data_IF_006898782061
#
_entry.id   IF_006898782061
#
_cell.length_a   1.000
_cell.length_b   1.000
_cell.length_c   1.000
_cell.angle_alpha   90.00
_cell.angle_beta   90.00
_cell.angle_gamma   90.00
#
_symmetry.space_group_name_H-M   'P 1'
#
loop_
_entity.id
_entity.type
_entity.pdbx_description
1 polymer ?
#
# COMPACT_ATOMS: atom_id res chain seq x y z
N UNK A 1 -4.11 23.35 -37.06
CA UNK A 1 -3.80 22.01 -37.48
C UNK A 1 -3.51 20.96 -36.25
N UNK A 2 -4.25 20.18 -35.34
CA UNK A 2 -4.48 19.27 -34.38
C UNK A 2 -3.02 18.58 -34.11
N UNK A 3 -2.19 18.96 -33.69
CA UNK A 3 -0.98 18.23 -33.54
C UNK A 3 -1.25 16.71 -33.04
N UNK A 4 -1.98 15.92 -33.44
CA UNK A 4 -2.28 14.81 -33.24
C UNK A 4 -2.64 13.98 -34.30
N UNK A 5 -2.59 12.52 -34.83
CA UNK A 5 -3.10 11.67 -35.41
C UNK A 5 -4.22 11.45 -35.31
N UNK A 6 -5.11 11.19 -36.40
CA UNK A 6 -6.36 10.23 -35.94
C UNK A 6 -6.28 8.88 -35.43
N UNK A 7 -7.00 8.85 -34.20
CA UNK A 7 -7.12 6.79 -33.79
C UNK A 7 -7.52 6.26 -34.70
N UNK A 8 -6.60 5.50 -34.83
CA UNK A 8 -6.88 4.31 -35.39
C UNK A 8 -7.42 3.01 -35.28
N UNK A 9 -8.43 2.06 -35.30
CA UNK A 9 -8.69 1.40 -34.82
C UNK A 9 -7.85 -0.12 -35.30
N UNK A 10 -6.93 -1.34 -34.08
CA UNK A 10 -5.83 -2.20 -34.56
C UNK A 10 -7.07 -2.69 -35.48
N UNK A 11 -6.00 -3.87 -36.55
CA UNK A 11 -6.55 -4.66 -37.68
C UNK A 11 -7.92 -5.89 -37.14
N UNK A 12 -7.31 -6.06 -36.28
CA UNK A 12 -8.36 -7.28 -34.87
C UNK A 12 -9.35 -6.58 -33.68
N UNK A 13 -9.64 -5.47 -34.10
CA UNK A 13 -10.73 -4.51 -33.30
C UNK A 13 -12.28 -5.24 -32.90
N UNK A 14 -12.32 -5.55 -32.26
CA UNK A 14 -13.55 -5.79 -31.36
C UNK A 14 -14.19 -5.07 -30.40
N UNK A 15 -15.27 -4.45 -30.47
CA UNK A 15 -16.25 -3.84 -29.76
C UNK A 15 -16.87 -4.32 -28.35
N UNK A 16 -16.90 -6.05 -28.34
CA UNK A 16 -17.15 -6.93 -27.62
C UNK A 16 -16.36 -7.07 -26.79
N UNK A 17 -14.66 -6.58 -26.75
CA UNK A 17 -13.17 -6.59 -25.69
C UNK A 17 -13.90 -5.74 -24.53
N UNK A 18 -14.61 -4.43 -25.07
CA UNK A 18 -15.19 -3.56 -24.22
C UNK A 18 -16.57 -3.28 -23.72
N UNK A 19 -17.29 -4.34 -23.74
CA UNK A 19 -18.56 -4.70 -23.61
C UNK A 19 -19.03 -3.94 -21.90
N UNK A 20 -18.26 -4.39 -20.98
CA UNK A 20 -18.31 -4.14 -19.81
C UNK A 20 -18.06 -2.83 -19.59
N UNK A 21 -17.36 -2.27 -20.15
CA UNK A 21 -16.90 -0.34 -20.07
C UNK A 21 -17.99 -0.04 -20.48
N UNK A 22 -18.48 -0.35 -21.91
CA UNK A 22 -20.12 -0.08 -22.38
C UNK A 22 -21.38 -0.16 -21.42
N UNK A 23 -21.28 -0.84 -20.96
CA UNK A 23 -22.48 -1.55 -19.43
C UNK A 23 -22.08 -0.19 -18.29
N UNK A 24 -20.82 -0.22 -18.24
CA UNK A 24 -20.19 0.75 -16.94
C UNK A 24 -20.49 2.22 -17.19
N UNK A 25 -20.71 2.87 -18.82
CA UNK A 25 -20.97 4.32 -18.68
C UNK A 25 -22.46 4.15 -19.22
N UNK A 26 -23.22 3.37 -19.27
CA UNK A 26 -24.72 2.96 -19.73
C UNK A 26 -25.19 3.64 -18.16
N UNK A 27 -24.74 2.44 -17.01
CA UNK A 27 -24.69 2.23 -15.95
C UNK A 27 -24.79 3.97 -15.12
N UNK A 28 -23.59 4.18 -15.23
CA UNK A 28 -23.41 5.63 -14.65
C UNK A 28 -24.29 7.10 -15.04
N UNK A 29 -24.58 6.66 -16.29
CA UNK A 29 -25.80 7.60 -17.10
C UNK A 29 -26.87 7.76 -16.21
N UNK A 30 -27.59 6.01 -15.94
CA UNK A 30 -28.49 5.99 -15.88
C UNK A 30 -28.96 6.03 -14.15
N UNK A 31 -27.62 6.13 -13.61
CA UNK A 31 -27.72 6.58 -11.98
C UNK A 31 -27.57 8.23 -12.13
N UNK A 32 -27.70 9.14 -13.33
CA UNK A 32 -27.35 10.30 -13.37
C UNK A 32 -25.89 11.08 -12.80
N UNK A 33 -24.92 10.36 -13.11
CA UNK A 33 -23.96 10.43 -12.43
C UNK A 33 -22.69 11.92 -13.25
N UNK A 34 -23.34 12.04 -14.80
CA UNK A 34 -22.78 12.65 -15.70
C UNK A 34 -21.41 12.25 -15.91
N UNK A 35 -21.14 11.39 -16.82
CA UNK A 35 -19.83 10.92 -16.93
C UNK A 35 -19.16 11.46 -17.81
N UNK A 36 -17.49 11.91 -17.07
CA UNK A 36 -16.40 12.80 -17.67
C UNK A 36 -15.68 11.87 -18.49
N UNK A 37 -14.79 12.07 -19.53
CA UNK A 37 -13.94 11.02 -20.06
C UNK A 37 -12.81 11.27 -19.40
N UNK A 38 -12.04 12.06 -18.44
CA UNK A 38 -11.28 11.88 -17.00
C UNK A 38 -11.46 11.41 -16.15
N UNK A 39 -12.80 10.54 -16.27
CA UNK A 39 -13.08 9.22 -15.56
C UNK A 39 -12.49 7.48 -16.01
N UNK A 40 -11.84 8.00 -17.15
CA UNK A 40 -11.61 6.49 -17.51
C UNK A 40 -10.48 6.61 -18.40
N UNK A 41 -9.89 7.79 -18.06
CA UNK A 41 -8.34 8.28 -18.37
C UNK A 41 -7.59 9.11 -17.74
N UNK A 42 -6.34 9.55 -17.79
CA UNK A 42 -5.59 10.31 -17.18
C UNK A 42 -4.72 11.16 -17.62
N UNK A 43 -4.93 12.34 -18.88
CA UNK A 43 -3.47 12.26 -19.45
C UNK A 43 -3.25 13.58 -18.79
N UNK A 44 -2.02 13.57 -18.67
CA UNK A 44 -0.66 14.35 -18.14
C UNK A 44 -0.31 15.06 -19.08
N UNK A 45 0.00 16.81 -18.76
CA UNK A 45 0.74 17.41 -19.69
C UNK A 45 2.20 17.04 -19.80
N UNK A 46 2.59 17.44 -20.82
CA UNK A 46 4.10 17.17 -20.67
C UNK A 46 4.20 18.36 -21.69
N UNK A 47 5.84 18.92 -21.23
CA UNK A 47 6.04 19.97 -22.50
C UNK A 47 5.61 19.72 -24.30
N UNK A 48 5.71 20.72 -25.03
CA UNK A 48 5.37 20.64 -26.28
C UNK A 48 3.76 20.35 -26.52
N UNK A 49 3.18 20.83 -25.69
CA UNK A 49 1.55 20.58 -25.27
C UNK A 49 1.56 18.98 -26.28
N UNK A 50 2.18 17.96 -25.52
CA UNK A 50 1.61 16.65 -25.32
C UNK A 50 1.43 16.14 -24.17
N UNK A 51 0.77 14.72 -24.02
CA UNK A 51 0.83 13.97 -22.74
C UNK A 51 0.93 13.14 -22.60
N UNK A 52 1.43 12.61 -21.34
CA UNK A 52 1.55 11.00 -21.31
C UNK A 52 0.13 10.78 -20.76
N UNK A 53 -0.25 9.34 -20.91
CA UNK A 53 -1.29 8.63 -20.83
C UNK A 53 -1.15 8.05 -19.48
N UNK A 54 -2.24 7.94 -18.33
CA UNK A 54 -2.60 7.03 -17.49
C UNK A 54 -3.51 6.47 -16.78
N UNK A 55 -3.72 5.46 -16.67
CA UNK A 55 -5.27 4.88 -16.01
C UNK A 55 -5.66 5.74 -14.89
N UNK A 56 -7.19 5.89 -14.93
CA UNK A 56 -8.12 6.30 -13.88
C UNK A 56 -9.39 5.64 -14.29
N UNK A 57 -9.98 5.39 -12.42
CA UNK A 57 -11.06 4.88 -12.70
C UNK A 57 -10.91 2.89 -12.60
N UNK A 58 -12.59 2.57 -12.60
CA UNK A 58 -12.30 1.28 -12.53
C UNK A 58 -12.18 0.43 -14.25
N UNK A 59 -12.55 0.93 -15.41
CA UNK A 59 -12.11 0.29 -17.14
C UNK A 59 -11.58 1.49 -17.59
N UNK A 60 -10.25 1.27 -17.73
CA UNK A 60 -9.23 2.44 -18.40
C UNK A 60 -8.22 1.75 -19.17
N UNK A 61 -7.05 1.79 -19.49
CA UNK A 61 -5.87 1.85 -20.49
C UNK A 61 -4.82 0.95 -19.45
N UNK A 62 -5.32 0.07 -18.42
CA UNK A 62 -4.80 -0.94 -17.97
C UNK A 62 -5.42 -2.27 -18.34
N UNK A 63 -4.84 -3.00 -19.16
CA UNK A 63 -4.62 -3.92 -19.90
C UNK A 63 -4.79 -5.27 -18.71
N UNK A 64 -5.83 -5.51 -17.89
CA UNK A 64 -5.56 -6.09 -16.34
C UNK A 64 -5.44 -7.74 -16.75
N UNK A 65 -4.32 -8.35 -16.26
CA UNK A 65 -4.29 -9.66 -16.31
C UNK A 65 -3.57 -10.42 -18.01
N UNK A 66 -3.11 -9.28 -18.14
CA UNK A 66 -2.35 -9.52 -19.73
C UNK A 66 -0.97 -9.56 -20.19
N UNK A 67 -0.24 -9.32 -18.92
CA UNK A 67 1.28 -9.11 -18.59
C UNK A 67 1.64 -10.52 -17.90
N UNK A 68 1.27 -11.66 -17.82
CA UNK A 68 1.59 -12.62 -16.54
C UNK A 68 3.08 -13.60 -17.64
N UNK A 69 2.55 -13.72 -18.64
CA UNK A 69 3.97 -14.37 -19.32
C UNK A 69 4.94 -13.25 -19.47
N UNK A 70 4.65 -12.21 -19.58
CA UNK A 70 5.91 -11.37 -20.52
C UNK A 70 7.11 -11.59 -19.22
N UNK A 71 7.47 -11.57 -18.04
CA UNK A 71 8.53 -11.83 -17.63
C UNK A 71 9.53 -12.96 -18.50
N UNK A 72 8.77 -14.11 -18.38
CA UNK A 72 9.17 -15.59 -18.54
C UNK A 72 9.05 -15.98 -19.99
N UNK A 73 8.67 -15.13 -21.00
CA UNK A 73 8.27 -15.06 -22.34
C UNK A 73 9.54 -15.35 -23.00
N UNK A 74 9.95 -15.67 -24.08
CA UNK A 74 11.06 -15.53 -24.94
C UNK A 74 10.58 -14.23 -25.82
N UNK A 75 11.48 -13.78 -27.11
CA UNK A 75 10.57 -12.63 -27.84
C UNK A 75 9.53 -12.86 -28.69
N UNK A 76 9.70 -13.61 -29.25
CA UNK A 76 8.49 -13.55 -29.88
C UNK A 76 6.81 -13.73 -28.84
N UNK A 77 7.11 -14.40 -27.43
CA UNK A 77 6.10 -14.11 -26.70
C UNK A 77 6.09 -12.80 -26.09
N UNK A 78 7.00 -11.99 -25.84
CA UNK A 78 7.03 -10.76 -25.52
C UNK A 78 6.98 -9.62 -26.39
N UNK A 79 7.10 -9.98 -27.65
CA UNK A 79 6.38 -9.21 -28.45
C UNK A 79 4.88 -9.46 -28.91
N UNK A 80 4.41 -10.53 -28.67
CA UNK A 80 3.08 -10.45 -29.03
C UNK A 80 2.37 -10.07 -27.81
N UNK A 81 2.82 -9.95 -26.75
CA UNK A 81 1.98 -9.43 -25.81
C UNK A 81 1.94 -7.99 -25.91
N UNK A 82 3.25 -7.20 -25.91
CA UNK A 82 3.46 -6.23 -26.76
C UNK A 82 2.56 -5.32 -27.40
N UNK A 83 2.18 -5.84 -28.53
CA UNK A 83 1.06 -5.99 -29.63
C UNK A 83 -0.10 -5.97 -29.39
N UNK A 84 -0.73 -6.63 -28.44
CA UNK A 84 -1.78 -6.72 -27.81
C UNK A 84 -2.13 -5.58 -26.71
N UNK A 85 -0.96 -5.64 -25.75
CA UNK A 85 -1.18 -3.87 -25.66
C UNK A 85 -1.51 -2.79 -26.07
N UNK A 86 -0.72 -2.59 -27.20
CA UNK A 86 -0.82 -1.74 -27.92
C UNK A 86 -2.30 -1.88 -28.89
N UNK A 87 -2.62 -2.98 -29.35
CA UNK A 87 -3.81 -3.37 -29.79
C UNK A 87 -5.01 -2.93 -28.78
N UNK A 88 -5.11 -3.37 -27.38
CA UNK A 88 -6.09 -3.07 -26.58
C UNK A 88 -5.93 -1.49 -26.42
N UNK A 89 -5.03 -0.71 -26.47
CA UNK A 89 -5.18 1.21 -26.29
C UNK A 89 -5.57 1.55 -27.08
N UNK A 90 -5.70 1.28 -28.69
CA UNK A 90 -5.71 1.56 -29.54
C UNK A 90 -7.35 0.70 -29.60
N UNK A 91 -8.08 0.22 -29.40
CA UNK A 91 -9.71 -0.12 -29.37
C UNK A 91 -10.06 0.53 -27.91
N UNK A 92 -9.20 0.57 -26.92
CA UNK A 92 -10.25 1.37 -26.09
C UNK A 92 -10.36 2.95 -26.53
N UNK A 93 -9.50 3.54 -27.04
CA UNK A 93 -9.57 5.10 -27.61
C UNK A 93 -10.49 5.02 -29.03
N UNK A 94 -10.54 3.46 -29.78
CA UNK A 94 -11.40 3.57 -30.56
C UNK A 94 -13.08 3.40 -30.43
N UNK A 95 -12.98 2.68 -29.22
CA UNK A 95 -14.36 2.14 -28.43
C UNK A 95 -14.98 3.49 -28.13
N UNK A 96 -14.10 4.25 -27.25
CA UNK A 96 -14.69 5.57 -26.06
C UNK A 96 -14.71 6.96 -27.44
N UNK A 97 -13.88 6.74 -28.66
CA UNK A 97 -14.40 7.77 -29.73
C UNK A 97 -15.76 7.40 -30.65
N UNK A 98 -16.44 6.21 -30.60
CA UNK A 98 -17.39 5.46 -31.44
C UNK A 98 -18.35 5.15 -31.09
N UNK A 99 -18.52 4.50 -30.07
CA UNK A 99 -19.53 3.15 -29.49
C UNK A 99 -20.83 4.40 -29.05
N UNK A 100 -22.06 3.77 -29.37
CA UNK A 100 -22.94 4.35 -29.26
C UNK A 100 -23.25 4.81 -27.41
N UNK A 101 -22.55 4.16 -26.68
CA UNK A 101 -23.47 3.86 -25.13
C UNK A 101 -22.19 4.72 -24.50
N UNK A 102 -21.22 4.87 -24.93
CA UNK A 102 -20.17 6.20 -24.39
C UNK A 102 -21.04 7.65 -24.59
N UNK A 103 -21.42 8.72 -23.82
CA UNK A 103 -22.03 10.32 -24.11
C UNK A 103 -21.17 10.65 -24.93
N UNK A 104 -22.15 11.67 -25.55
CA UNK A 104 -21.38 12.55 -26.93
C UNK A 104 -20.46 13.17 -26.89
N UNK A 105 -20.05 14.18 -25.80
CA UNK A 105 -19.44 14.88 -25.37
C UNK A 105 -18.03 14.49 -25.15
N UNK A 106 -18.21 12.96 -24.41
CA UNK A 106 -16.79 12.40 -24.15
C UNK A 106 -16.41 11.61 -25.69
N UNK A 107 -17.72 11.12 -26.57
CA UNK A 107 -16.75 10.54 -27.80
C UNK A 107 -16.34 11.74 -28.38
N UNK A 108 -16.73 13.67 -28.34
CA UNK A 108 -16.25 14.00 -29.07
C UNK A 108 -14.91 15.18 -28.61
N UNK A 109 -14.86 14.35 -27.33
CA UNK A 109 -13.38 14.93 -26.71
C UNK A 109 -12.50 13.77 -26.88
N UNK A 110 -12.46 12.32 -27.21
CA UNK A 110 -12.15 11.62 -27.48
C UNK A 110 -11.53 11.70 -28.94
N UNK A 111 -12.59 12.09 -30.00
CA UNK A 111 -12.18 12.41 -31.20
C UNK A 111 -10.86 13.64 -31.21
N UNK A 112 -10.95 14.50 -30.42
CA UNK A 112 -9.93 15.78 -30.33
C UNK A 112 -8.23 14.78 -30.30
N UNK A 113 -8.15 13.68 -29.61
CA UNK A 113 -6.99 12.88 -29.25
C UNK A 113 -6.44 12.46 -29.95
N UNK A 114 -5.10 11.54 -29.70
CA UNK A 114 -4.93 10.80 -30.71
C UNK A 114 -2.95 11.31 -30.81
N UNK A 115 -2.09 10.14 -31.57
CA UNK A 115 -0.83 9.92 -31.53
C UNK A 115 -0.12 11.21 -31.98
N UNK A 116 1.06 11.59 -30.91
CA UNK A 116 1.51 12.80 -31.67
C UNK A 116 2.00 12.84 -32.99
N UNK A 117 2.13 13.52 -34.38
CA UNK A 117 1.91 13.88 -35.47
C UNK A 117 3.64 13.59 -35.92
N UNK A 118 4.59 14.29 -34.96
CA UNK A 118 5.74 14.60 -35.20
C UNK A 118 6.47 13.64 -33.88
N UNK A 119 6.00 12.19 -33.70
CA UNK A 119 6.78 11.43 -32.47
C UNK A 119 6.50 10.13 -33.57
N UNK A 120 8.15 9.30 -32.93
CA UNK A 120 7.59 7.90 -33.53
C UNK A 120 6.66 8.06 -35.29
N UNK A 121 7.32 8.33 -35.88
CA UNK A 121 6.45 8.57 -37.29
C UNK A 121 6.58 6.98 -38.10
N UNK A 122 7.76 6.71 -37.90
CA UNK A 122 7.82 5.14 -38.38
C UNK A 122 7.00 4.33 -37.72
N UNK A 123 6.22 4.01 -36.80
CA UNK A 123 5.22 3.60 -35.86
C UNK A 123 3.92 4.07 -35.71
N UNK A 124 3.34 4.86 -36.80
CA UNK A 124 1.84 5.65 -36.80
C UNK A 124 1.80 6.51 -35.79
N UNK A 125 2.74 6.94 -35.35
CA UNK A 125 2.42 8.03 -33.79
C UNK A 125 3.03 7.37 -32.26
N UNK A 126 3.06 5.52 -32.19
CA UNK A 126 3.06 4.48 -31.36
C UNK A 126 4.75 4.15 -30.72
N UNK A 127 4.56 4.72 -29.35
CA UNK A 127 6.10 4.07 -28.96
C UNK A 127 6.64 2.44 -29.33
N UNK A 128 7.71 2.51 -29.81
CA UNK A 128 8.73 1.90 -30.21
C UNK A 128 8.36 0.04 -29.09
N UNK A 129 8.22 0.47 -27.76
CA UNK A 129 8.62 -0.68 -27.03
C UNK A 129 8.00 -0.07 -25.72
N UNK A 130 7.21 -1.19 -25.36
CA UNK A 130 6.42 -1.26 -24.37
C UNK A 130 7.57 -1.16 -22.74
N UNK A 131 6.59 0.01 -22.03
CA UNK A 131 7.73 0.31 -20.66
C UNK A 131 7.21 -0.74 -20.03
N UNK A 132 7.93 -1.54 -19.34
CA UNK A 132 8.03 -3.10 -18.22
C UNK A 132 8.69 -2.06 -17.07
N UNK A 133 7.97 -2.16 -16.11
CA UNK A 133 7.99 -1.55 -14.81
C UNK A 133 8.54 -2.39 -13.51
N UNK A 134 7.88 -3.65 -13.36
CA UNK A 134 8.31 -4.84 -12.52
C UNK A 134 8.01 -6.16 -14.00
N UNK A 135 9.56 -7.06 -13.67
CA UNK A 135 9.77 -8.31 -14.08
C UNK A 135 10.59 -8.95 -12.83
N UNK A 136 11.47 -10.09 -13.80
CA UNK A 136 12.40 -11.27 -12.77
C UNK A 136 13.08 -9.77 -11.56
N UNK A 137 12.59 -10.47 -10.01
CA UNK A 137 14.25 -9.23 -9.32
C UNK A 137 14.96 -10.23 -8.96
N UNK A 138 16.00 -9.88 -8.47
CA UNK A 138 17.08 -10.44 -7.20
C UNK A 138 16.57 -11.13 -6.25
N UNK A 139 16.94 -12.39 -5.36
CA UNK A 139 16.81 -12.24 -4.18
C UNK A 139 17.83 -12.23 -3.73
N UNK A 140 18.78 -11.10 -3.40
CA UNK A 140 19.21 -10.97 -2.30
C UNK A 140 19.81 -11.47 -0.75
N UNK A 141 20.85 -10.98 -0.11
CA UNK A 141 20.95 -10.95 1.31
C UNK A 141 20.13 -10.50 2.37
N UNK A 142 19.22 -9.03 1.88
CA UNK A 142 18.53 -8.81 2.47
C UNK A 142 16.86 -8.22 1.33
N UNK A 143 15.59 -9.09 1.59
CA UNK A 143 14.53 -8.75 0.83
C UNK A 143 13.70 -7.47 1.48
N UNK A 144 13.34 -6.21 0.69
CA UNK A 144 12.93 -5.47 1.34
C UNK A 144 11.18 -5.61 1.20
N UNK A 145 10.64 -5.36 2.31
CA UNK A 145 9.71 -5.31 2.78
C UNK A 145 8.50 -4.58 2.93
N UNK A 146 7.09 -4.67 3.23
CA UNK A 146 6.31 -3.46 4.05
C UNK A 146 6.81 -3.26 4.82
N UNK A 147 7.05 -4.15 6.25
CA UNK A 147 8.06 -3.67 6.81
C UNK A 147 8.53 -2.55 6.76
N UNK A 148 9.32 -2.48 6.27
CA UNK A 148 10.32 -1.85 6.08
C UNK A 148 9.96 -0.01 5.70
N UNK A 149 8.28 -0.31 4.44
CA UNK A 149 8.24 0.87 4.28
C UNK A 149 7.14 1.43 5.51
N UNK A 150 6.84 0.86 6.28
CA UNK A 150 5.89 0.75 7.59
C UNK A 150 6.75 1.84 8.53
N UNK A 151 8.36 1.39 8.26
CA UNK A 151 9.32 1.12 9.56
C UNK A 151 8.84 0.70 10.93
N UNK A 152 8.16 -0.67 10.54
CA UNK A 152 8.17 -1.82 11.61
C UNK A 152 9.38 -2.03 11.62
N UNK A 153 10.56 -2.62 10.32
CA UNK A 153 11.74 -2.78 10.58
C UNK A 153 12.53 -2.01 10.06
N UNK A 154 13.52 -1.08 10.66
CA UNK A 154 14.31 -0.44 10.09
C UNK A 154 16.25 -1.40 9.59
N UNK A 155 16.44 -0.76 8.87
CA UNK A 155 18.12 -1.27 8.42
C UNK A 155 19.28 -0.19 8.87
N UNK A 156 20.36 -0.66 8.81
CA UNK A 156 21.44 0.20 9.32
C UNK A 156 22.62 0.48 7.97
N UNK A 157 22.01 -0.34 7.12
CA UNK A 157 22.91 -0.32 5.79
C UNK A 157 22.32 0.46 4.42
N UNK A 158 21.49 1.73 4.71
CA UNK A 158 20.96 2.53 3.88
C UNK A 158 22.11 3.00 2.84
N UNK A 159 21.16 2.94 1.48
CA UNK A 159 22.03 3.33 0.37
C UNK A 159 21.38 5.21 -0.60
N UNK A 160 20.17 5.36 0.45
CA UNK A 160 19.24 5.75 -0.32
C UNK A 160 17.74 5.41 0.10
N UNK A 161 16.72 6.43 0.41
CA UNK A 161 15.39 6.56 0.63
C UNK A 161 14.65 6.41 -0.58
N UNK A 162 13.46 5.50 -0.13
CA UNK A 162 12.33 5.36 -0.67
C UNK A 162 11.08 6.46 0.16
N UNK A 163 10.03 6.70 -0.87
CA UNK A 163 8.99 7.80 -0.28
C UNK A 163 7.80 7.55 -0.80
N UNK A 164 7.63 7.07 -1.76
CA UNK A 164 6.87 6.75 -2.92
C UNK A 164 5.56 5.79 -1.97
N UNK A 165 4.35 5.97 -2.39
CA UNK A 165 3.09 4.84 -1.70
C UNK A 165 3.81 3.36 -2.69
N UNK A 166 3.22 2.76 -1.36
CA UNK A 166 3.21 1.70 -1.75
C UNK A 166 1.94 1.07 -2.69
N UNK A 167 2.28 0.84 -3.93
CA UNK A 167 0.98 1.07 -4.77
C UNK A 167 1.39 -0.22 -5.49
N UNK A 168 0.47 -0.68 -6.35
CA UNK A 168 -0.21 -1.80 -7.21
C UNK A 168 -1.33 -1.27 -7.96
N UNK A 169 -1.36 -1.86 -9.45
CA UNK A 169 -2.88 -1.67 -10.13
C UNK A 169 -3.35 -3.24 -10.08
N UNK A 170 -4.54 -3.24 -10.41
CA UNK A 170 -5.62 -3.92 -10.37
C UNK A 170 -4.79 -5.46 -11.13
N UNK A 171 -4.86 -6.23 -10.26
CA UNK A 171 -4.12 -7.64 -11.06
C UNK A 171 -5.23 -8.29 -11.56
N UNK A 172 -6.75 -8.42 -10.76
CA UNK A 172 -7.63 -9.43 -11.87
C UNK A 172 -9.41 -8.41 -11.95
N UNK A 173 -10.46 -8.86 -12.90
CA UNK A 173 -11.19 -8.36 -12.97
C UNK A 173 -12.32 -9.95 -11.82
N UNK A 174 -12.59 -9.85 -11.56
CA UNK A 174 -14.03 -11.42 -10.89
C UNK A 174 -15.19 -10.54 -10.99
N UNK A 175 -16.16 -11.80 -10.78
CA UNK A 175 -17.72 -11.72 -10.18
C UNK A 175 -17.49 -12.50 -9.54
N UNK A 176 -18.17 -11.20 -8.25
CA UNK A 176 -18.64 -11.31 -7.25
C UNK A 176 -20.13 -11.19 -6.50
N UNK A 177 -21.12 -12.18 -6.25
CA UNK A 177 -22.23 -11.81 -5.93
C UNK A 177 -23.16 -10.99 -7.16
N UNK A 178 -23.17 -11.80 -8.70
CA UNK A 178 -23.58 -10.93 -9.94
C UNK A 178 -22.76 -9.28 -9.76
N UNK A 179 -22.04 -9.16 -9.37
CA UNK A 179 -21.12 -8.34 -9.88
C UNK A 179 -20.06 -8.04 -10.02
N UNK A 180 -19.35 -7.04 -11.18
CA UNK A 180 -17.92 -7.68 -11.40
C UNK A 180 -17.26 -6.59 -10.44
N UNK A 181 -16.54 -6.55 -9.96
CA UNK A 181 -14.96 -6.18 -8.83
C UNK A 181 -13.48 -6.17 -9.33
N UNK A 182 -13.15 -5.23 -9.48
CA UNK A 182 -11.67 -5.50 -9.69
C UNK A 182 -10.75 -5.73 -8.27
N UNK A 183 -9.80 -6.38 -8.39
CA UNK A 183 -9.16 -6.61 -6.91
C UNK A 183 -7.10 -6.45 -7.06
N UNK A 184 -6.56 -6.35 -6.31
CA UNK A 184 -5.63 -6.16 -6.08
C UNK A 184 -4.83 -4.67 -6.46
N UNK A 185 -5.88 -3.71 -6.71
CA UNK A 185 -5.54 -2.12 -6.48
C UNK A 185 -4.91 -1.89 -4.60
N UNK A 186 -3.33 -1.32 -4.75
CA UNK A 186 -3.21 -0.87 -3.51
C UNK A 186 -2.34 0.54 -3.77
N UNK A 187 -2.90 1.28 -2.86
CA UNK A 187 -2.48 2.79 -2.57
C UNK A 187 -2.24 2.99 -0.97
N UNK A 188 -0.96 2.41 -0.84
CA UNK A 188 -0.97 3.25 1.00
C UNK A 188 0.41 3.96 0.86
N UNK A 189 0.30 5.15 1.70
CA UNK A 189 1.97 5.69 1.84
C UNK A 189 2.65 4.85 3.07
N UNK A 190 3.93 5.04 2.81
CA UNK A 190 4.68 4.87 3.47
C UNK A 190 4.74 5.53 5.22
N UNK A 191 4.86 5.22 6.12
CA UNK A 191 5.41 6.19 7.18
C UNK A 191 6.02 7.47 7.29
N UNK A 192 7.55 7.25 6.39
CA UNK A 192 8.34 8.26 6.15
C UNK A 192 9.22 7.77 5.11
N UNK A 193 9.34 8.71 4.63
CA UNK A 193 10.82 8.23 3.89
C UNK A 193 12.15 7.56 4.60
N UNK A 194 12.03 6.27 3.83
CA UNK A 194 12.54 4.98 4.28
C UNK A 194 13.96 4.65 3.95
N UNK A 195 14.76 4.00 5.21
CA UNK A 195 16.21 3.40 3.92
C UNK A 195 16.09 2.31 3.08
N UNK A 196 17.10 2.18 2.05
CA UNK A 196 16.71 0.78 1.41
C UNK A 196 17.73 0.54 1.35
N UNK A 197 18.04 -0.86 1.66
CA UNK A 197 19.72 -1.99 2.60
C UNK A 197 20.16 -1.80 1.08
N UNK A 198 21.99 -1.78 0.94
CA UNK A 198 22.59 -2.00 0.45
C UNK A 198 22.49 -3.29 0.13
N UNK A 199 22.26 -4.38 0.89
CA UNK A 199 22.08 -5.78 0.71
C UNK A 199 20.94 -6.64 -0.58
N UNK A 200 19.99 -5.39 -0.67
CA UNK A 200 18.79 -5.36 -1.43
C UNK A 200 19.29 -5.44 -2.91
N UNK A 201 20.16 -4.85 -3.31
CA UNK A 201 21.18 -4.41 -4.71
C UNK A 201 22.19 -5.85 -5.04
N UNK A 202 22.66 -6.55 -3.90
CA UNK A 202 23.58 -7.37 -4.20
C UNK A 202 23.30 -8.87 -3.92
N UNK A 203 23.48 -10.14 -4.84
CA UNK A 203 23.35 -11.45 -4.70
C UNK A 203 23.70 -11.76 -3.68
N UNK A 204 23.17 -13.02 -3.24
CA UNK A 204 24.24 -13.85 -2.17
C UNK A 204 25.82 -14.29 -2.67
N UNK A 205 26.63 -14.40 -1.87
CA UNK A 205 27.81 -14.70 -2.26
C UNK A 205 28.07 -16.12 -2.70
N UNK A 206 26.84 -16.87 -2.52
CA UNK A 206 27.16 -18.16 -3.38
C UNK A 206 26.87 -17.84 -4.84
N UNK A 207 26.23 -17.42 -5.03
CA UNK A 207 25.49 -17.12 -6.31
C UNK A 207 26.32 -16.36 -7.60
N UNK A 208 27.20 -15.02 -7.14
CA UNK A 208 28.28 -14.37 -7.98
C UNK A 208 28.70 -13.13 -7.19
N UNK A 209 29.77 -12.64 -7.42
CA UNK A 209 30.80 -11.91 -6.32
C UNK A 209 30.83 -10.23 -6.83
N UNK A 210 30.35 -10.23 -8.07
CA UNK A 210 30.89 -8.83 -8.26
C UNK A 210 29.11 -8.06 -9.46
N UNK A 211 28.19 -8.75 -9.26
CA UNK A 211 27.24 -8.16 -9.82
C UNK A 211 26.32 -6.67 -8.88
N UNK A 212 25.59 -5.96 -9.18
CA UNK A 212 24.57 -5.05 -8.55
C UNK A 212 23.71 -5.06 -9.67
N UNK A 213 22.77 -4.81 -8.73
CA UNK A 213 21.04 -4.66 -9.42
C UNK A 213 19.99 -3.17 -8.49
N UNK A 214 20.83 -2.56 -8.91
CA UNK A 214 19.92 -1.09 -8.34
C UNK A 214 18.57 -1.13 -8.77
N UNK A 215 18.03 -1.62 -10.24
CA UNK A 215 16.90 -1.80 -10.40
C UNK A 215 15.33 -2.85 -10.52
N UNK A 216 16.71 -4.06 -10.45
CA UNK A 216 16.01 -5.38 -10.20
C UNK A 216 16.15 -5.51 -9.10
N UNK A 217 15.92 -4.74 -7.75
CA UNK A 217 16.60 -5.04 -6.60
C UNK A 217 15.64 -6.17 -5.86
N UNK A 218 16.45 -6.68 -4.74
CA UNK A 218 15.54 -7.81 -3.47
C UNK A 218 14.14 -7.14 -2.89
N UNK A 219 13.44 -7.17 -3.63
CA UNK A 219 12.08 -6.72 -2.76
C UNK A 219 10.43 -7.52 -2.78
N UNK A 220 9.93 -7.61 -1.80
CA UNK A 220 8.76 -7.71 -1.93
C UNK A 220 7.88 -7.34 -3.21
N UNK A 221 6.22 -7.60 -3.77
CA UNK A 221 6.05 -7.10 -4.34
C UNK A 221 5.53 -5.19 -4.09
N UNK A 222 5.02 -5.34 -3.24
CA UNK A 222 4.45 -4.26 -1.99
C UNK A 222 5.59 -3.14 -1.68
N UNK A 223 6.83 -3.86 -1.27
CA UNK A 223 7.73 -2.56 -1.10
C UNK A 223 8.42 -2.25 -2.03
N UNK A 224 8.71 -3.18 -3.41
CA UNK A 224 8.91 -2.63 -5.30
C UNK A 224 8.20 -1.59 -5.35
N UNK A 225 6.68 -1.55 -5.00
CA UNK A 225 6.01 -0.59 -5.48
C UNK A 225 6.14 0.76 -4.86
N UNK A 226 6.76 1.25 -4.03
CA UNK A 226 7.28 2.04 -3.57
C UNK A 226 8.77 2.50 -3.72
N UNK A 227 9.73 1.06 -3.27
CA UNK A 227 11.28 1.56 -4.49
C UNK A 227 11.01 2.22 -5.42
N UNK A 228 10.83 1.00 -6.36
CA UNK A 228 10.37 1.27 -7.82
C UNK A 228 10.21 3.14 -8.53
N UNK A 229 10.64 3.79 -7.88
CA UNK A 229 10.63 5.38 -8.55
C UNK A 229 12.00 5.92 -9.07
N UNK A 230 11.90 6.28 -10.67
CA UNK A 230 12.72 6.70 -10.81
C UNK A 230 13.95 7.24 -10.29
N UNK A 231 13.92 8.41 -9.49
CA UNK A 231 14.62 8.81 -8.70
C UNK A 231 15.44 7.93 -7.74
N UNK A 232 14.49 7.07 -7.16
CA UNK A 232 15.32 6.39 -6.33
C UNK A 232 16.10 5.46 -6.90
N UNK A 233 15.81 4.67 -8.06
CA UNK A 233 16.89 4.20 -9.41
C UNK A 233 17.78 4.63 -9.42
N UNK A 234 17.94 5.97 -9.48
CA UNK A 234 19.05 6.88 -9.71
C UNK A 234 20.02 6.95 -8.73
N UNK A 235 19.56 6.90 -7.32
CA UNK A 235 20.45 7.17 -5.97
C UNK A 235 20.72 5.93 -6.15
N UNK A 236 20.37 4.77 -6.30
CA UNK A 236 20.79 3.30 -6.13
C UNK A 236 21.86 3.09 -7.24
N UNK A 237 21.71 3.52 -8.11
CA UNK A 237 22.43 3.59 -9.43
C UNK A 237 23.57 4.04 -8.73
N UNK A 238 24.12 5.49 -8.55
CA UNK A 238 24.96 6.01 -7.97
C UNK A 238 25.79 5.15 -6.67
N UNK A 239 24.92 4.91 -5.73
CA UNK A 239 25.37 4.39 -4.85
C UNK A 239 25.90 2.48 -5.01
N UNK A 240 25.26 2.12 -6.07
CA UNK A 240 26.06 0.87 -6.31
C UNK A 240 27.10 1.28 -7.45
N UNK A 241 27.82 2.30 -8.38
CA UNK A 241 28.44 2.81 -8.68
C UNK A 241 29.76 3.03 -7.61
N UNK A 242 29.23 3.91 -6.64
CA UNK A 242 30.51 4.07 -5.48
C UNK A 242 30.79 2.42 -4.77
N UNK A 243 30.06 1.69 -4.17
CA UNK A 243 30.28 0.70 -4.02
C UNK A 243 31.47 -0.25 -5.05
N UNK A 244 31.04 -0.18 -6.13
CA UNK A 244 31.85 -1.09 -7.28
C UNK A 244 33.32 -0.27 -7.13
N UNK A 245 33.32 1.06 -7.30
CA UNK A 245 34.80 1.34 -7.37
C UNK A 245 35.54 1.06 -5.90
N UNK A 246 34.87 0.85 -4.68
CA UNK A 246 35.03 0.59 -3.17
C UNK A 246 35.65 -0.82 -3.64
N UNK A 247 34.80 -1.55 -3.89
CA UNK A 247 35.34 -3.33 -4.23
C UNK A 247 36.40 -3.76 -5.46
N UNK A 248 36.58 -2.56 -6.08
CA UNK A 248 37.71 -2.94 -7.10
C UNK A 248 39.10 -2.42 -6.22
N UNK A 249 38.64 -1.24 -5.60
CA UNK A 249 39.94 -1.10 -4.97
C UNK A 249 40.81 -1.65 -4.11
N UNK A 250 39.58 -2.26 -3.11
CA UNK A 250 40.07 -2.89 -1.98
C UNK A 250 40.15 -4.34 -2.17
N UNK A 251 39.95 -4.82 -3.41
CA UNK A 251 40.14 -6.54 -4.07
C UNK A 251 39.22 -7.42 -3.36
N UNK A 252 37.69 -6.79 -2.86
CA UNK A 252 36.91 -7.58 -2.12
C UNK A 252 35.70 -8.10 -2.98
N UNK A 253 35.04 -8.76 -3.09
CA UNK A 253 33.69 -9.10 -3.88
C UNK A 253 32.57 -8.20 -3.12
N UNK A 254 31.67 -7.74 -3.60
CA UNK A 254 30.57 -6.63 -3.41
C UNK A 254 29.74 -6.94 -2.26
N UNK A 255 29.95 -8.19 -1.76
CA UNK A 255 29.29 -8.29 -0.34
C UNK A 255 30.15 -8.31 1.00
N UNK A 256 31.64 -7.85 0.41
CA UNK A 256 32.43 -7.42 1.51
C UNK A 256 33.03 -5.97 1.44
N UNK A 257 32.19 -5.42 0.64
CA UNK A 257 32.49 -3.56 0.88
C UNK A 257 32.15 -3.12 2.31
N UNK A 258 33.54 -2.54 2.39
CA UNK A 258 32.72 -2.13 3.92
C UNK A 258 32.28 -1.15 3.54
N UNK A 259 30.84 -0.93 4.48
CA UNK A 259 30.03 -0.21 4.36
C UNK A 259 29.96 1.46 4.85
N UNK A 260 31.19 1.61 5.97
CA UNK A 260 30.86 2.61 6.52
C UNK A 260 31.98 3.64 6.37
N UNK A 261 33.09 2.94 4.98
CA UNK A 261 33.42 3.38 4.05
C UNK A 261 32.88 3.62 2.54
N UNK A 262 31.63 3.10 2.49
CA UNK A 262 30.49 3.52 1.36
C UNK A 262 29.55 4.42 1.89
N UNK A 263 29.31 4.27 2.99
CA UNK A 263 28.38 5.54 3.95
C UNK A 263 29.07 6.76 3.79
N UNK A 264 29.98 6.88 4.56
CA UNK A 264 30.91 8.29 4.36
C UNK A 264 31.45 9.07 2.99
N UNK A 265 31.14 8.01 1.75
CA UNK A 265 31.91 8.52 0.71
C UNK A 265 30.40 9.60 0.02
N UNK A 266 29.26 8.37 -0.06
CA UNK A 266 27.67 9.31 -0.09
C UNK A 266 27.45 9.92 0.52
N UNK A 267 27.71 10.23 1.94
CA UNK A 267 27.51 11.48 2.90
C UNK A 267 28.05 12.61 2.17
N UNK A 268 29.75 12.36 1.22
CA UNK A 268 30.72 13.07 0.92
C UNK A 268 29.81 13.56 -0.35
N UNK A 269 28.98 13.19 -0.84
CA UNK A 269 28.52 13.47 -2.47
C UNK A 269 27.12 13.74 -1.87
N UNK A 270 26.78 14.03 -0.73
CA UNK A 270 25.38 14.72 -0.43
C UNK A 270 24.79 13.88 -0.45
N UNK A 271 24.43 12.50 -0.52
CA UNK A 271 23.66 11.55 -0.69
C UNK A 271 22.76 11.72 0.59
N UNK A 272 21.15 11.72 0.62
CA UNK A 272 20.65 11.55 2.17
C UNK A 272 20.64 10.28 2.10
N UNK A 273 21.16 9.70 3.70
CA UNK A 273 21.02 7.92 3.78
C UNK A 273 20.30 7.99 4.96
N UNK A 274 20.03 9.05 6.04
CA UNK A 274 18.91 8.95 6.89
C UNK A 274 18.08 10.16 7.46
N UNK A 275 16.88 9.64 7.47
CA UNK A 275 15.80 10.42 7.11
C UNK A 275 15.31 11.32 8.70
N UNK A 276 15.91 12.66 8.87
CA UNK A 276 15.40 13.35 10.01
C UNK A 276 14.36 14.59 9.88
N UNK A 277 13.30 14.61 9.06
CA UNK A 277 12.43 15.44 9.14
C UNK A 277 11.57 14.83 9.74
N UNK A 278 10.16 15.63 9.85
CA UNK A 278 9.19 15.17 10.00
C UNK A 278 8.62 13.79 9.36
N UNK A 279 7.81 12.49 10.86
CA UNK A 279 7.28 11.72 9.77
C UNK A 279 5.66 12.27 8.51
N UNK A 280 5.91 11.55 7.81
CA UNK A 280 4.52 11.89 7.13
C UNK A 280 3.64 11.17 8.46
N UNK A 281 2.72 12.11 8.66
CA UNK A 281 0.91 11.14 8.57
C UNK A 281 0.49 10.49 7.40
N UNK A 282 1.02 9.35 7.75
CA UNK A 282 0.28 8.01 7.09
C UNK A 282 -0.90 8.86 6.04
N UNK A 283 -0.93 9.40 4.56
CA UNK A 283 -2.50 9.29 4.39
C UNK A 283 -3.29 8.22 4.72
N UNK A 284 -4.87 8.46 4.42
CA UNK A 284 -5.65 8.94 5.69
C UNK A 284 -5.13 8.03 6.84
N UNK A 285 -4.15 7.76 7.31
CA UNK A 285 -4.02 6.99 8.02
C UNK A 285 -3.44 8.23 9.31
N UNK A 286 -4.66 8.01 9.97
CA UNK A 286 -3.84 9.48 10.99
C UNK A 286 -2.76 8.99 12.25
N UNK A 287 -2.92 9.97 13.19
CA UNK A 287 -1.93 10.27 14.20
C UNK A 287 -2.32 9.10 15.18
N UNK A 288 -1.12 8.11 15.29
CA UNK A 288 -1.55 7.25 16.63
C UNK A 288 -0.76 8.02 17.48
N UNK A 289 -0.40 7.19 18.72
CA UNK A 289 -0.51 7.54 19.71
C UNK A 289 0.84 6.23 20.55
N UNK A 290 1.61 7.17 20.50
CA UNK A 290 2.97 6.04 21.10
C UNK A 290 2.17 5.66 22.22
N UNK A 291 2.05 4.32 22.83
CA UNK A 291 1.51 3.90 23.97
C UNK A 291 2.91 4.26 24.90
N UNK A 292 4.15 4.37 24.70
CA UNK A 292 4.90 4.83 26.17
C UNK A 292 4.52 6.34 26.41
N UNK A 293 3.99 7.13 25.27
CA UNK A 293 3.84 8.62 25.45
C UNK A 293 2.51 8.69 26.48
N UNK A 294 2.31 8.05 27.07
CA UNK A 294 1.05 7.81 27.78
C UNK A 294 1.37 7.42 29.38
N UNK A 295 0.78 7.74 30.46
CA UNK A 295 0.67 7.93 32.04
C UNK A 295 0.25 6.52 31.89
N UNK A 296 0.80 5.49 33.30
CA UNK A 296 0.80 4.65 33.77
C UNK A 296 1.14 3.53 32.53
N UNK A 297 0.61 1.97 32.88
CA UNK A 297 0.61 0.95 32.05
C UNK A 297 -0.08 1.01 30.74
N UNK A 298 0.43 0.54 29.58
CA UNK A 298 -0.21 0.93 28.64
C UNK A 298 -0.23 -0.13 27.69
N UNK A 299 -1.44 -0.87 27.24
CA UNK A 299 -1.06 -2.46 26.49
C UNK A 299 -1.68 -2.40 25.10
N UNK A 300 -1.14 -2.55 24.22
CA UNK A 300 -1.38 -2.29 22.63
C UNK A 300 -2.14 -3.42 22.49
N UNK A 301 -2.90 -3.69 21.12
CA UNK A 301 -3.91 -4.44 20.97
C UNK A 301 -3.04 -6.44 20.81
N UNK A 302 -1.79 -6.08 20.32
CA UNK A 302 -0.70 -7.05 19.80
C UNK A 302 -0.07 -7.95 21.58
N UNK A 303 -0.59 -6.92 22.74
CA UNK A 303 -0.28 -7.35 24.05
C UNK A 303 -1.66 -8.26 24.66
N UNK A 304 -2.08 -8.19 24.01
CA UNK A 304 -3.47 -9.27 24.05
C UNK A 304 -3.50 -10.27 23.89
N UNK A 305 -3.78 -11.24 24.93
CA UNK A 305 -4.20 -12.78 24.28
C UNK A 305 -5.06 -12.94 23.56
N UNK A 306 -5.37 -12.92 22.00
CA UNK A 306 -6.26 -13.39 21.37
C UNK A 306 -6.43 -14.65 20.98
N UNK A 307 -8.55 -14.72 20.71
CA UNK A 307 -8.72 -15.95 20.68
C UNK A 307 -9.75 -15.78 19.75
N UNK A 308 -9.94 -16.75 18.77
CA UNK A 308 -11.20 -16.57 17.35
C UNK A 308 -10.50 -15.80 16.70
N UNK A 309 -11.51 -14.88 15.57
CA UNK A 309 -10.99 -14.27 14.43
C UNK A 309 -10.70 -12.46 14.83
N UNK A 310 -9.49 -11.91 14.74
CA UNK A 310 -9.24 -10.95 14.14
C UNK A 310 -8.11 -10.71 13.01
N UNK A 311 -8.65 -9.28 12.64
CA UNK A 311 -7.98 -8.97 11.24
C UNK A 311 -7.34 -7.10 11.56
N UNK A 312 -5.85 -7.41 11.76
CA UNK A 312 -5.23 -5.95 11.48
C UNK A 312 -5.77 -4.71 10.33
N UNK A 313 -5.91 -3.61 10.89
CA UNK A 313 -6.24 -2.22 10.25
C UNK A 313 -5.13 -1.23 11.28
N UNK A 314 -5.45 -0.50 10.08
CA UNK A 314 -4.43 1.40 10.35
C UNK A 314 -5.36 2.33 9.55
N UNK A 315 -6.58 1.86 9.36
CA UNK A 315 -7.46 2.89 8.48
C UNK A 315 -8.11 3.59 9.38
N UNK A 316 -7.85 3.70 10.55
CA UNK A 316 -8.80 4.65 11.59
C UNK A 316 -7.52 5.49 11.93
N UNK A 317 -7.93 7.25 11.84
CA UNK A 317 -7.32 8.44 12.05
C UNK A 317 -7.02 8.22 13.40
N UNK A 318 -7.63 8.30 14.70
CA UNK A 318 -7.28 7.52 15.86
C UNK A 318 -7.34 6.62 16.45
N UNK A 319 -6.00 6.04 16.81
CA UNK A 319 -5.70 4.56 17.73
C UNK A 319 -4.47 4.49 18.44
N UNK A 320 -4.12 4.06 19.13
CA UNK A 320 -3.05 3.32 20.11
C UNK A 320 -1.99 2.55 19.18
N UNK A 321 -0.55 2.81 19.28
CA UNK A 321 0.17 2.11 18.19
C UNK A 321 -0.47 2.01 17.11
N UNK A 322 0.82 1.05 16.51
CA UNK A 322 0.78 1.08 14.86
C UNK A 322 -0.60 1.05 14.61
N UNK A 323 -1.39 -0.11 14.77
CA UNK A 323 -2.45 -0.41 14.30
C UNK A 323 -3.47 -0.81 15.17
N UNK A 324 -4.70 -1.44 15.04
CA UNK A 324 -5.81 -2.14 16.01
C UNK A 324 -6.53 -3.56 15.27
N UNK A 325 -6.82 -4.05 16.28
CA UNK A 325 -7.40 -5.27 15.94
C UNK A 325 -8.95 -5.34 15.65
N UNK A 326 -9.52 -5.88 14.68
CA UNK A 326 -11.31 -5.88 14.84
C UNK A 326 -11.75 -7.30 14.35
N UNK A 327 -12.53 -7.60 14.39
CA UNK A 327 -13.32 -8.75 14.32
C UNK A 327 -14.29 -9.16 13.02
N UNK A 328 -14.26 -7.99 12.15
CA UNK A 328 -14.68 -7.71 10.91
C UNK A 328 -16.17 -7.81 10.84
N UNK A 329 -16.94 -7.57 11.88
CA UNK A 329 -18.39 -8.12 12.13
C UNK A 329 -18.50 -9.53 11.92
N UNK A 330 -17.83 -10.38 12.23
CA UNK A 330 -17.93 -11.55 11.81
C UNK A 330 -18.02 -12.60 13.29
N UNK A 331 -18.50 -13.81 12.90
CA UNK A 331 -18.54 -15.09 13.98
C UNK A 331 -18.35 -13.95 15.35
N UNK A 332 -20.50 -13.53 15.79
CA UNK A 332 -20.48 -13.21 16.77
C UNK A 332 -20.38 -13.75 18.06
N UNK A 333 -19.79 -13.54 18.97
CA UNK A 333 -19.37 -15.09 20.34
C UNK A 333 -18.23 -15.74 20.33
N UNK A 334 -17.64 -15.58 18.68
CA UNK A 334 -16.35 -16.71 18.56
C UNK A 334 -14.88 -15.69 19.21
N UNK A 335 -14.93 -14.72 19.23
CA UNK A 335 -13.45 -13.95 19.17
C UNK A 335 -13.41 -13.34 20.55
N UNK A 336 -12.51 -13.50 21.61
CA UNK A 336 -12.17 -12.56 22.49
C UNK A 336 -10.64 -11.78 22.70
N UNK A 337 -10.11 -11.16 23.52
CA UNK A 337 -8.85 -10.57 23.75
C UNK A 337 -8.81 -10.39 24.89
N UNK A 338 -7.60 -11.01 25.55
CA UNK A 338 -7.52 -10.98 27.24
C UNK A 338 -6.06 -10.18 27.80
N UNK A 339 -6.24 -8.61 27.98
CA UNK A 339 -5.16 -7.76 28.75
C UNK A 339 -5.06 -8.30 30.02
N UNK A 340 -3.58 -8.56 30.48
CA UNK A 340 -3.25 -9.07 31.55
C UNK A 340 -2.18 -7.96 31.78
N UNK A 341 -2.24 -6.96 32.68
CA UNK A 341 -1.11 -6.07 32.68
C UNK A 341 -0.10 -6.80 33.63
N UNK A 342 0.61 -6.07 34.54
CA UNK A 342 1.54 -6.04 35.61
C UNK A 342 1.42 -5.26 35.97
N UNK A 343 0.84 -5.33 37.15
CA UNK A 343 0.61 -3.74 38.13
C UNK A 343 1.57 -3.69 39.39
N UNK A 344 2.44 -2.71 38.99
CA UNK A 344 3.50 -2.85 40.01
C UNK A 344 3.38 -2.09 42.07
N UNK A 345 2.03 -2.00 42.03
CA UNK A 345 2.11 -1.50 43.35
C UNK A 345 -0.05 -1.33 43.35
N UNK A 346 -0.30 -2.14 44.75
CA UNK A 346 -2.07 -2.55 45.12
C UNK A 346 -2.52 -0.75 45.34
N UNK A 347 -3.48 -0.28 44.91
CA UNK A 347 -3.57 1.01 44.41
C UNK A 347 -5.28 1.33 43.43
N UNK A 348 -5.27 2.53 43.69
CA UNK A 348 -6.74 2.74 42.80
C UNK A 348 -6.87 3.50 41.53
N UNK A 349 -6.93 2.34 40.28
CA UNK A 349 -6.75 2.62 38.79
C UNK A 349 -7.92 3.13 38.20
N UNK A 350 -7.62 4.02 37.69
CA UNK A 350 -8.90 4.00 36.02
C UNK A 350 -8.37 3.24 35.05
N UNK A 351 -9.26 2.57 34.78
CA UNK A 351 -9.03 1.95 33.62
C UNK A 351 -9.64 2.34 32.16
N UNK A 352 -8.91 2.85 30.94
CA UNK A 352 -9.15 3.28 30.24
C UNK A 352 -9.02 2.16 28.70
N UNK A 353 -10.49 1.73 27.78
CA UNK A 353 -10.08 1.15 27.14
C UNK A 353 -10.17 1.80 25.39
N UNK A 354 -9.02 1.76 24.72
CA UNK A 354 -8.90 2.29 23.83
C UNK A 354 -9.35 1.91 22.43
N UNK A 355 -9.95 2.33 21.07
CA UNK A 355 -10.85 2.07 20.59
C UNK A 355 -10.68 3.15 19.32
N UNK A 356 -10.50 2.59 17.75
CA UNK A 356 -10.88 2.94 17.09
C UNK A 356 -11.97 3.51 16.21
N UNK A 357 -12.79 4.92 16.97
CA UNK A 357 -13.94 5.05 16.73
C UNK A 357 -14.49 5.26 15.39
N UNK A 358 -15.99 4.70 14.39
CA UNK A 358 -16.78 4.77 13.39
C UNK A 358 -17.99 4.21 13.69
N UNK A 359 -18.84 4.99 13.14
CA UNK A 359 -20.17 5.10 13.23
C UNK A 359 -20.24 3.16 12.71
N UNK A 360 -19.92 2.66 12.05
CA UNK A 360 -19.88 0.93 12.00
C UNK A 360 -19.26 0.28 13.25
N UNK A 361 -19.25 0.90 13.50
CA UNK A 361 -18.18 -0.10 15.45
C UNK A 361 -19.73 -0.66 16.05
N UNK A 362 -19.86 -1.47 16.98
CA UNK A 362 -20.28 -1.97 17.69
C UNK A 362 -20.98 -0.75 18.89
N UNK A 363 -21.89 -0.51 19.31
CA UNK A 363 -22.22 0.39 20.13
C UNK A 363 -22.65 -0.53 22.19
N UNK A 364 -22.56 -1.82 21.62
CA UNK A 364 -22.68 -2.49 23.36
C UNK A 364 -21.55 -3.76 23.15
N UNK A 365 -20.23 -3.35 22.90
CA UNK A 365 -19.34 -4.20 23.24
C UNK A 365 -19.65 -4.97 24.64
N UNK A 366 -19.17 -6.14 24.82
CA UNK A 366 -18.84 -6.38 26.31
C UNK A 366 -17.65 -6.57 26.72
N UNK A 367 -17.27 -5.87 27.58
CA UNK A 367 -15.83 -5.70 28.05
C UNK A 367 -15.75 -6.35 29.51
N UNK A 368 -14.89 -7.11 30.03
CA UNK A 368 -15.08 -7.37 31.41
C UNK A 368 -13.92 -7.21 32.42
N UNK A 369 -13.54 -6.38 33.51
CA UNK A 369 -12.76 -6.07 34.29
C UNK A 369 -12.88 -7.66 35.34
N UNK A 370 -11.55 -8.41 35.79
CA UNK A 370 -11.91 -9.28 36.46
C UNK A 370 -10.47 -9.23 37.55
N UNK A 371 -10.56 -9.33 38.61
CA UNK A 371 -9.54 -8.70 39.57
C UNK A 371 -9.90 -10.19 40.42
N UNK A 372 -8.63 -10.77 41.04
CA UNK A 372 -8.45 -12.01 41.54
C UNK A 372 -8.94 -12.33 42.89
N UNK A 373 -10.72 -13.35 42.97
CA UNK A 373 -11.23 -13.00 44.66
C UNK A 373 -12.33 -12.40 44.34
N UNK A 374 -12.32 -11.48 43.13
CA UNK A 374 -13.34 -10.67 43.19
C UNK A 374 -14.70 -11.39 42.18
N UNK A 375 -15.62 -10.89 42.05
CA UNK A 375 -17.17 -11.21 40.81
C UNK A 375 -16.38 -10.41 39.75
N UNK A 376 -16.25 -11.07 38.41
CA UNK A 376 -16.35 -9.79 37.33
C UNK A 376 -16.91 -9.14 37.18
N UNK A 377 -16.90 -7.91 36.89
CA UNK A 377 -17.34 -6.28 36.18
C UNK A 377 -17.63 -6.41 34.71
N UNK A 378 -19.19 -6.74 34.17
CA UNK A 378 -19.21 -6.56 32.84
C UNK A 378 -19.60 -5.47 32.51
N UNK A 379 -19.01 -4.75 31.47
CA UNK A 379 -19.69 -3.40 30.76
C UNK A 379 -20.03 -3.54 29.28
N UNK A 380 -21.17 -2.66 29.44
CA UNK A 380 -21.79 -2.70 27.73
C UNK A 380 -20.81 -1.10 27.11
N UNK A 381 -19.89 -1.10 25.79
CA UNK A 381 -19.27 -0.18 25.54
C UNK A 381 -19.34 0.08 24.09
N UNK A 382 -19.90 1.00 23.92
CA UNK A 382 -20.04 2.10 22.93
C UNK A 382 -18.56 2.61 22.25
N UNK A 383 -18.79 2.11 20.78
CA UNK A 383 -17.12 2.04 20.57
C UNK A 383 -17.49 3.15 18.92
N UNK A 384 -19.04 3.80 18.70
CA UNK A 384 -19.08 4.28 17.94
C UNK A 384 -17.96 5.84 17.60
N UNK A 385 -18.18 6.49 18.57
CA UNK A 385 -17.83 8.10 19.19
C UNK A 385 -16.82 8.56 19.48
N UNK A 386 -15.94 7.43 20.47
CA UNK A 386 -15.10 7.91 21.40
C UNK A 386 -13.82 6.87 21.55
N UNK A 387 -12.45 7.88 21.59
CA UNK A 387 -11.06 6.84 20.75
C UNK A 387 -10.71 6.49 22.23
N UNK A 388 -11.41 6.98 23.61
CA UNK A 388 -10.83 6.74 24.70
C UNK A 388 -12.26 6.42 25.40
N UNK A 389 -12.08 5.67 25.88
CA UNK A 389 -13.71 4.73 27.07
C UNK A 389 -13.28 4.53 28.44
N UNK A 390 -13.59 5.32 29.21
CA UNK A 390 -13.42 5.02 31.06
C UNK A 390 -14.34 3.63 30.96
N UNK A 391 -13.48 2.59 31.68
CA UNK A 391 -14.47 1.24 32.21
C UNK A 391 -14.37 1.82 33.86
N UNK A 392 -14.00 2.64 34.07
CA UNK A 392 -14.18 3.14 35.38
C UNK A 392 -13.15 3.09 36.49
N UNK A 393 -13.19 3.28 37.87
CA UNK A 393 -11.97 3.21 38.67
C UNK A 393 -12.47 1.91 39.41
N UNK A 394 -10.82 0.98 39.83
CA UNK A 394 -10.91 -0.16 40.09
C UNK A 394 -9.74 -0.27 41.47
N UNK A 395 -10.05 -0.39 42.80
CA UNK A 395 -8.77 -0.92 43.38
C UNK A 395 -8.21 -2.33 42.94
N UNK A 396 -6.76 -1.99 42.30
CA UNK A 396 -6.37 -2.80 41.50
C UNK A 396 -4.60 -3.76 42.73
N UNK A 397 -5.02 -5.01 42.98
CA UNK A 397 -3.72 -5.25 44.10
C UNK A 397 -2.35 -5.49 42.80
N UNK A 398 -1.61 -5.47 43.43
CA UNK A 398 0.17 -5.82 42.56
C UNK A 398 0.04 -7.35 42.02
N UNK A 399 0.66 -7.05 40.89
CA UNK A 399 1.52 -8.29 40.22
C UNK A 399 -0.02 -8.70 38.93
N UNK A 400 0.00 -9.83 38.14
CA UNK A 400 -0.45 -10.09 37.16
C UNK A 400 -2.35 -10.97 37.35
N UNK A 401 -2.82 -9.74 38.60
CA UNK A 401 -3.64 -10.81 38.77
C UNK A 401 -5.24 -10.18 38.26
N UNK A 402 -5.08 -9.10 37.53
CA UNK A 402 -5.82 -8.48 36.87
C UNK A 402 -6.37 -8.78 35.40
N UNK A 403 -7.49 -8.83 34.44
CA UNK A 403 -7.48 -9.01 33.74
C UNK A 403 -8.59 -7.80 32.63
N UNK A 404 -8.47 -7.21 31.53
CA UNK A 404 -9.25 -6.78 30.85
C UNK A 404 -9.87 -7.84 29.46
N UNK A 405 -11.11 -8.06 29.68
CA UNK A 405 -11.40 -8.89 28.46
C UNK A 405 -12.31 -8.38 27.19
N UNK A 406 -12.09 -8.35 26.39
CA UNK A 406 -13.07 -7.73 25.39
C UNK A 406 -13.71 -8.99 24.42
N UNK A 407 -14.93 -9.11 24.29
CA UNK A 407 -15.54 -9.69 23.49
C UNK A 407 -16.24 -9.49 22.57
N UNK A 408 -16.77 -9.99 21.53
CA UNK A 408 -18.10 -9.90 20.16
C UNK A 408 -19.28 -10.46 20.63
N UNK A 409 -19.21 -10.95 21.81
CA UNK A 409 -20.30 -11.72 21.88
C UNK A 409 -22.08 -10.45 21.82
N UNK A 410 -22.83 -11.15 21.34
CA UNK A 410 -24.00 -10.18 21.15
C UNK A 410 -24.01 -8.72 20.58
N UNK A 411 -22.62 -8.82 19.94
CA UNK A 411 -22.50 -7.12 19.39
C UNK A 411 -23.10 -6.78 18.12
N UNK A 412 -23.62 -5.47 17.92
CA UNK A 412 -24.47 -4.84 16.91
C UNK A 412 -23.39 -4.11 15.72
N UNK A 413 -22.28 -4.58 15.60
CA UNK A 413 -21.31 -4.01 14.51
C UNK A 413 -19.82 -4.83 14.83
N UNK A 414 -18.92 -4.03 13.90
CA UNK A 414 -17.52 -4.14 14.03
C UNK A 414 -16.90 -4.25 15.79
N UNK A 415 -16.49 -4.94 16.34
CA UNK A 415 -15.44 -5.03 17.68
C UNK A 415 -14.51 -4.34 17.18
N UNK A 416 -13.62 -3.67 17.65
CA UNK A 416 -12.21 -3.51 17.89
C UNK A 416 -11.66 -3.27 19.08
N UNK A 417 -10.40 -3.59 18.93
CA UNK A 417 -9.57 -4.11 19.55
C UNK A 417 -8.37 -2.91 19.47
N UNK A 418 -7.93 -2.24 20.05
CA UNK A 418 -6.91 -0.96 19.98
C UNK A 418 -5.93 -1.17 21.17
N UNK A 419 -6.93 -0.95 21.77
CA UNK A 419 -5.31 -1.53 23.38
C UNK A 419 -6.08 -0.89 24.88
N UNK A 420 -5.48 -0.95 26.12
CA UNK A 420 -5.90 -0.47 27.46
C UNK A 420 -4.70 0.45 28.37
N UNK A 421 -5.37 1.20 29.03
CA UNK A 421 -4.56 1.98 30.14
C UNK A 421 -5.03 1.44 31.51
N UNK A 422 -3.55 1.39 32.29
CA UNK A 422 -3.86 1.85 33.29
C UNK A 422 -3.77 2.74 34.36
N UNK A 423 -3.99 3.77 34.78
CA UNK A 423 -3.53 5.08 35.27
C UNK A 423 -4.05 4.97 36.58
N UNK A 424 -2.58 5.29 37.27
CA UNK A 424 -2.92 5.10 39.01
C UNK A 424 -3.51 6.34 39.26
N UNK A 425 -4.78 6.50 40.28
CA UNK A 425 -5.31 7.62 40.94
C UNK A 425 -4.73 7.93 41.61
N UNK A 426 -4.31 9.46 41.95
CA UNK A 426 -3.43 9.95 43.29
C UNK A 426 -4.93 10.42 44.41
#
# INVERSE_FOLDING_TARGET
>A
ANGSLPVTPPANYDAKQFELLGRYAEALVAGNKNPKLAQFWNPIWMPNHKTDINNNGGFSTDFIGRNYDYPNGDYATRERIAKEHENYIRGFCTFMATDPRVPEEMRREMQSWGPAKDEFLDTDGWPREMYVREARRLVGEYVMSEKNCRAVETITDSIGLGAYNMDSHNCQRIVKNGRVENEGDVQVPPMKPYPVSYRAIIPKAAECDNLFAPVALSATHIAYGSIRMEPVFMVLGQSAATAAAIAIDDKVPVQKVNYEKLRARLLADKQVLDWTGPERSAGPVGKFVDPKSLPGIVLDDKDAKQTGHWSESISSVWRIGHGYAHDSNAGKGESTAVFTPDIPSAGDYEIILFNAPNPNRASNVPVTVSIAGQPGKTLKVDQKSKGEISLGKFKLPAGKTTTVTVSNKDTDGHVILDGVQFKLVK
#
